data_IF_650141440859
#
_entry.id   IF_650141440859
#
_cell.length_a   1.000
_cell.length_b   1.000
_cell.length_c   1.000
_cell.angle_alpha   90.00
_cell.angle_beta   90.00
_cell.angle_gamma   90.00
#
_symmetry.space_group_name_H-M   'P 1'
#
loop_
_entity.id
_entity.type
_entity.pdbx_description
1 polymer ?
#
# COMPACT_ATOMS: atom_id res chain seq x y z
N UNK A 1 -11.25 8.04 35.45
CA UNK A 1 -11.01 7.62 34.34
C UNK A 1 -9.95 6.49 34.14
N UNK A 2 -10.17 5.21 33.53
CA UNK A 2 -9.17 3.99 34.19
C UNK A 2 -8.17 4.10 32.52
N UNK A 3 -7.11 4.41 33.13
CA UNK A 3 -6.08 5.06 31.63
C UNK A 3 -5.52 3.32 31.00
N UNK A 4 -6.25 3.40 30.20
CA UNK A 4 -5.60 2.26 29.55
C UNK A 4 -4.62 1.80 28.70
N UNK A 5 -3.50 1.49 28.58
CA UNK A 5 -2.39 1.79 27.53
C UNK A 5 -2.76 1.22 25.86
N UNK A 6 -2.98 1.86 25.28
CA UNK A 6 -4.07 0.93 24.24
C UNK A 6 -2.03 0.63 22.71
N UNK A 7 -1.69 -0.28 23.01
CA UNK A 7 -0.77 -0.35 22.42
C UNK A 7 -0.62 0.24 20.26
N UNK A 8 0.02 0.93 20.15
CA UNK A 8 -0.23 2.33 19.10
C UNK A 8 0.37 1.07 17.94
N UNK A 9 0.98 0.31 17.65
CA UNK A 9 1.67 -0.91 16.80
C UNK A 9 0.88 -1.74 16.33
N UNK A 10 -0.34 -2.29 17.09
CA UNK A 10 -1.52 -3.18 16.22
C UNK A 10 -2.19 -3.30 14.94
N UNK A 11 -1.97 -2.37 14.46
CA UNK A 11 -2.49 -1.89 13.90
C UNK A 11 -1.64 -1.25 12.14
N UNK A 12 -0.31 -1.32 12.81
CA UNK A 12 0.81 -1.88 11.60
C UNK A 12 1.15 -3.18 11.06
N UNK A 13 1.96 -2.69 9.47
CA UNK A 13 2.01 -4.06 9.37
C UNK A 13 3.75 -4.11 10.10
N UNK A 14 3.55 -5.76 9.65
CA UNK A 14 5.14 -6.27 10.33
C UNK A 14 6.13 -5.53 9.59
N UNK A 15 7.39 -5.80 10.72
CA UNK A 15 8.62 -4.92 10.07
C UNK A 15 9.69 -5.84 10.11
N UNK A 16 10.75 -5.95 8.66
CA UNK A 16 11.40 -7.03 8.14
C UNK A 16 12.34 -5.97 8.13
N UNK A 17 13.32 -6.49 8.93
CA UNK A 17 14.84 -5.47 9.61
C UNK A 17 14.64 -3.94 9.54
N UNK A 18 14.79 -3.20 9.01
CA UNK A 18 14.34 -1.29 8.75
C UNK A 18 13.16 -1.33 7.85
N UNK A 19 12.46 -2.01 7.75
CA UNK A 19 11.88 -1.78 6.48
C UNK A 19 9.93 -2.40 7.08
N UNK A 20 9.07 -1.69 6.70
CA UNK A 20 7.28 -2.17 6.71
C UNK A 20 7.02 -3.22 5.16
N UNK A 21 6.45 -4.34 5.91
CA UNK A 21 6.44 -5.89 4.72
C UNK A 21 5.68 -4.88 3.56
N UNK A 22 4.92 -3.92 3.48
CA UNK A 22 4.25 -3.09 2.73
C UNK A 22 5.33 -2.30 1.57
N UNK A 23 6.37 -2.37 2.27
CA UNK A 23 7.45 -1.26 1.62
C UNK A 23 7.89 -1.80 0.40
N UNK A 24 8.16 -3.45 0.61
CA UNK A 24 8.86 -4.23 -0.01
C UNK A 24 7.78 -4.49 -1.76
N UNK A 25 6.63 -4.55 -1.21
CA UNK A 25 5.59 -4.31 -2.60
C UNK A 25 6.04 -3.64 -3.75
N UNK A 26 6.41 -2.30 -3.97
CA UNK A 26 7.22 -1.84 -5.27
C UNK A 26 8.47 -2.82 -5.94
N UNK A 27 8.99 -3.34 -4.85
CA UNK A 27 9.94 -4.28 -5.37
C UNK A 27 9.95 -5.57 -6.01
N UNK A 28 8.99 -6.14 -5.16
CA UNK A 28 8.24 -7.59 -5.65
C UNK A 28 7.54 -7.43 -6.94
N UNK A 29 6.80 -6.23 -6.80
CA UNK A 29 6.10 -6.06 -8.32
C UNK A 29 6.69 -5.82 -9.64
N UNK A 30 8.13 -5.01 -9.72
CA UNK A 30 8.58 -4.80 -10.23
C UNK A 30 9.56 -5.76 -10.52
N UNK A 31 9.99 -6.57 -9.74
CA UNK A 31 11.11 -8.15 -10.27
C UNK A 31 10.09 -8.71 -11.21
N UNK A 32 8.76 -9.25 -10.83
CA UNK A 32 7.72 -9.89 -11.70
C UNK A 32 8.06 -9.19 -13.08
N UNK A 33 7.61 -7.72 -13.26
CA UNK A 33 8.03 -7.06 -14.37
C UNK A 33 8.93 -7.44 -15.18
N UNK A 34 10.65 -7.43 -14.34
CA UNK A 34 11.77 -7.74 -14.49
C UNK A 34 11.97 -9.60 -15.56
N UNK A 35 11.50 -9.97 -14.85
CA UNK A 35 10.83 -11.72 -15.20
C UNK A 35 10.57 -11.81 -16.90
N UNK A 36 9.06 -11.16 -16.26
CA UNK A 36 8.42 -10.56 -18.03
C UNK A 36 8.85 -10.58 -19.07
N UNK A 37 10.03 -9.24 -19.33
CA UNK A 37 10.59 -8.70 -19.69
C UNK A 37 12.29 -9.22 -19.97
N UNK A 38 12.28 -9.70 -19.33
CA UNK A 38 13.93 -10.44 -19.23
C UNK A 38 15.18 -9.05 -19.13
N UNK A 39 14.69 -8.53 -18.06
CA UNK A 39 15.35 -7.40 -17.47
C UNK A 39 15.58 -7.25 -16.11
N UNK A 40 15.64 -8.48 -15.71
CA UNK A 40 15.92 -8.28 -14.05
C UNK A 40 16.74 -7.12 -13.24
N UNK A 41 18.21 -6.55 -13.54
CA UNK A 41 18.58 -6.00 -13.38
C UNK A 41 18.33 -4.81 -13.27
N UNK A 42 17.61 -3.83 -14.22
CA UNK A 42 17.15 -2.87 -14.82
C UNK A 42 15.57 -2.79 -13.52
N UNK A 43 14.54 -3.72 -13.44
CA UNK A 43 13.36 -4.16 -12.27
C UNK A 43 14.14 -4.10 -11.13
N UNK A 44 14.93 -4.26 -10.72
CA UNK A 44 15.34 -4.27 -9.52
C UNK A 44 15.24 -3.21 -9.03
N UNK A 45 16.11 -2.40 -9.67
CA UNK A 45 16.51 -0.90 -9.29
C UNK A 45 16.14 0.24 -9.55
N UNK A 46 14.47 -0.12 -10.46
CA UNK A 46 13.46 0.87 -10.73
C UNK A 46 12.38 0.57 -9.52
N UNK A 47 12.43 -1.00 -8.94
CA UNK A 47 11.89 -1.20 -7.53
C UNK A 47 12.22 -0.75 -6.56
N UNK A 48 13.39 -0.56 -6.04
CA UNK A 48 14.18 0.25 -5.27
C UNK A 48 13.78 1.37 -4.92
N UNK A 49 13.49 2.14 -6.34
CA UNK A 49 13.61 3.82 -6.74
C UNK A 49 12.07 3.86 -6.20
N UNK A 50 11.69 2.96 -6.76
CA UNK A 50 9.98 3.45 -6.24
C UNK A 50 9.31 2.90 -5.15
N UNK A 51 9.80 1.81 -4.26
CA UNK A 51 9.92 1.85 -3.12
C UNK A 51 10.16 2.69 -1.96
N UNK A 52 11.43 3.75 -2.43
CA UNK A 52 11.73 5.00 -1.78
C UNK A 52 10.84 6.46 -2.19
N UNK A 53 10.12 6.24 -2.78
CA UNK A 53 9.33 7.43 -3.26
C UNK A 53 7.81 7.33 -2.57
N UNK A 54 7.26 5.18 -2.58
CA UNK A 54 6.55 5.18 -1.92
C UNK A 54 6.54 5.43 -0.09
N UNK A 55 7.77 5.42 0.18
CA UNK A 55 7.66 5.11 1.56
C UNK A 55 7.51 6.76 1.94
N UNK A 56 8.34 7.50 0.93
CA UNK A 56 8.27 9.03 1.11
C UNK A 56 6.73 9.66 1.59
N UNK A 57 6.28 8.93 0.43
CA UNK A 57 4.99 9.22 0.19
C UNK A 57 4.13 9.24 1.49
N UNK A 58 4.56 7.71 2.08
CA UNK A 58 3.53 7.16 2.87
C UNK A 58 3.61 7.73 4.27
N UNK A 59 4.70 8.05 4.33
CA UNK A 59 5.24 8.95 5.95
C UNK A 59 4.45 10.20 5.85
N UNK A 60 3.92 10.48 4.87
CA UNK A 60 3.57 11.98 4.86
C UNK A 60 1.53 11.96 4.94
N UNK A 61 1.04 10.39 4.75
CA UNK A 61 0.49 10.66 4.28
C UNK A 61 -0.82 9.57 5.52
N UNK A 62 -2.14 9.88 5.48
CA UNK A 62 -2.59 9.14 6.93
C UNK A 62 -2.80 8.10 6.29
N UNK A 63 -2.40 6.81 7.62
CA UNK A 63 -3.18 5.47 7.08
C UNK A 63 -3.67 4.96 6.14
N UNK A 64 -4.08 3.89 5.39
CA UNK A 64 -4.92 3.95 4.55
C UNK A 64 -5.49 4.83 3.45
N UNK A 65 -4.31 5.69 3.72
CA UNK A 65 -4.33 6.78 2.30
C UNK A 65 -4.65 6.34 0.70
N UNK A 66 -3.81 5.33 0.46
CA UNK A 66 -3.43 4.34 -0.49
C UNK A 66 -4.65 3.42 -0.83
N UNK A 67 -5.19 2.73 0.26
CA UNK A 67 -6.38 1.98 0.01
C UNK A 67 -7.61 3.11 -0.44
N UNK A 68 -7.37 4.12 0.24
CA UNK A 68 -8.50 5.24 -0.41
C UNK A 68 -8.80 5.57 -1.69
N UNK A 69 -7.43 6.00 -1.65
CA UNK A 69 -7.20 6.52 -3.39
C UNK A 69 -7.58 5.27 -4.45
N UNK A 70 -7.39 3.93 -3.96
CA UNK A 70 -7.44 2.80 -4.75
C UNK A 70 -8.90 2.24 -4.98
N UNK A 71 -9.64 2.94 -3.56
CA UNK A 71 -10.88 3.01 -3.89
C UNK A 71 -11.57 3.87 -4.89
N UNK A 72 -11.31 4.76 -4.76
CA UNK A 72 -11.42 6.53 -5.69
C UNK A 72 -11.03 5.78 -6.84
N UNK A 73 -10.66 4.98 -7.08
CA UNK A 73 -10.15 4.57 -8.81
C UNK A 73 -10.70 3.27 -8.97
N UNK A 74 -11.75 2.96 -8.32
CA UNK A 74 -12.47 1.49 -8.34
C UNK A 74 -11.43 0.05 -8.27
N UNK A 75 -10.55 0.50 -8.05
CA UNK A 75 -9.61 -0.64 -7.99
C UNK A 75 -9.62 -1.84 -7.08
N UNK A 76 -9.59 -1.07 -5.87
CA UNK A 76 -10.24 -2.00 -4.52
C UNK A 76 -11.55 -1.66 -4.08
N UNK A 77 -12.33 -2.54 -2.72
CA UNK A 77 -13.41 -2.50 -2.03
C UNK A 77 -12.87 -1.62 -0.91
N UNK A 78 -13.58 -0.55 -0.12
CA UNK A 78 -12.73 0.05 0.95
C UNK A 78 -13.06 -0.74 2.17
N UNK A 79 -14.49 -1.76 1.97
CA UNK A 79 -14.94 -2.53 2.61
C UNK A 79 -16.04 -3.24 2.72
N UNK A 80 -16.53 -4.24 3.78
CA UNK A 80 -17.63 -5.16 2.97
C UNK A 80 -18.88 -4.42 2.38
N UNK A 81 -19.02 -3.07 3.24
CA UNK A 81 -20.51 -2.74 2.54
C UNK A 81 -19.96 -1.62 1.49
N UNK A 82 -19.07 -0.49 1.46
CA UNK A 82 -18.68 0.37 0.44
C UNK A 82 -17.62 -0.73 -0.63
N UNK A 83 -18.52 -1.72 -1.27
CA UNK A 83 -17.44 -2.37 -2.51
C UNK A 83 -17.20 -1.97 -3.73
N UNK A 84 -18.01 -0.73 -4.44
CA UNK A 84 -17.86 -0.07 -5.42
C UNK A 84 -17.17 1.24 -5.05
N UNK A 85 -16.38 2.11 -5.30
CA UNK A 85 -15.92 3.39 -5.18
C UNK A 85 -16.18 4.38 -6.59
N UNK A 86 -16.58 3.62 -7.52
CA UNK A 86 -17.12 4.10 -8.87
C UNK A 86 -18.81 4.85 -8.54
N UNK A 87 -18.88 3.74 -7.74
CA UNK A 87 -20.66 4.35 -7.63
C UNK A 87 -20.94 6.15 -7.09
N UNK A 88 -21.19 7.00 -8.21
CA UNK A 88 -21.85 8.17 -7.97
C UNK A 88 -23.04 8.47 -7.64
N UNK A 89 -23.95 7.19 -7.83
CA UNK A 89 -25.68 7.54 -7.58
C UNK A 89 -26.08 6.73 -6.49
N UNK A 90 -26.96 6.52 -5.41
CA UNK A 90 -27.64 5.53 -4.62
C UNK A 90 -28.75 4.97 -5.52
N UNK A 91 -28.18 3.67 -6.19
CA UNK A 91 -28.83 2.81 -7.00
C UNK A 91 -29.49 2.34 -5.94
N UNK A 92 -30.75 2.69 -5.02
CA UNK A 92 -31.99 2.16 -4.19
C UNK A 92 -32.70 0.51 -4.96
#
# INVERSE_FOLDING_TARGET
MIERDIPQMIDNFPQIAFWETDDLMPIILSMFVGVIFDVMTISIISGLVLSTIYIRYKRKALPGSLHHIAYWYGLLPLNRIFTNGLAREYIQ
#
